data_IF_830820220879
#
_entry.id   IF_830820220879
#
_cell.length_a   1.000
_cell.length_b   1.000
_cell.length_c   1.000
_cell.angle_alpha   90.00
_cell.angle_beta   90.00
_cell.angle_gamma   90.00
#
_symmetry.space_group_name_H-M   'P 1'
#
loop_
_entity.id
_entity.type
_entity.pdbx_description
1 polymer ?
#
# COMPACT_ATOMS: atom_id res chain seq x y z
N UNK A 1 -9.74 6.77 -11.64
CA UNK A 1 -8.45 6.02 -12.38
C UNK A 1 -8.26 7.31 -13.63
N UNK A 2 -7.05 7.64 -13.27
CA UNK A 2 -6.30 8.45 -13.97
C UNK A 2 -5.35 7.80 -15.37
N UNK A 3 -5.28 6.93 -15.29
CA UNK A 3 -4.93 6.37 -15.93
C UNK A 3 -4.47 6.85 -18.01
N UNK A 4 -5.61 7.36 -18.35
CA UNK A 4 -5.96 8.17 -19.55
C UNK A 4 -4.98 9.13 -19.45
N UNK A 5 -4.87 9.81 -18.77
CA UNK A 5 -3.60 10.75 -18.21
C UNK A 5 -2.66 11.36 -17.90
N UNK A 6 -2.23 9.79 -17.80
CA UNK A 6 -0.55 9.61 -17.75
C UNK A 6 0.55 9.82 -19.41
N UNK A 7 1.84 10.64 -18.95
CA UNK A 7 2.09 10.63 -20.05
C UNK A 7 3.25 10.12 -20.55
N UNK A 8 3.95 10.17 -21.40
CA UNK A 8 5.20 9.19 -21.64
C UNK A 8 5.99 9.11 -20.79
N UNK A 9 6.48 10.33 -19.75
CA UNK A 9 7.48 10.79 -18.99
C UNK A 9 6.69 10.17 -17.77
N UNK A 10 5.72 8.99 -17.19
CA UNK A 10 5.58 8.92 -16.60
C UNK A 10 4.30 9.68 -15.43
N UNK A 11 4.16 11.00 -15.02
CA UNK A 11 3.25 11.83 -15.00
C UNK A 11 2.06 11.95 -15.41
N UNK A 12 1.35 11.92 -14.18
CA UNK A 12 -0.20 12.43 -14.66
C UNK A 12 -0.09 13.87 -14.92
N UNK A 13 -1.16 14.34 -16.36
CA UNK A 13 -1.13 15.83 -16.37
C UNK A 13 -2.74 15.76 -17.13
N UNK A 14 -3.75 16.49 -16.44
CA UNK A 14 -5.36 16.44 -16.84
C UNK A 14 -5.48 17.68 -17.57
N UNK A 15 -5.61 17.91 -19.07
CA UNK A 15 -5.74 19.00 -19.49
C UNK A 15 -6.89 19.89 -19.48
N UNK A 16 -7.07 21.08 -19.75
CA UNK A 16 -8.27 21.67 -19.79
C UNK A 16 -8.44 23.11 -20.82
N UNK A 17 -9.12 22.93 -21.72
CA UNK A 17 -9.01 23.59 -23.00
C UNK A 17 -10.92 24.40 -22.90
N UNK A 18 -10.69 25.57 -23.06
CA UNK A 18 -11.58 26.38 -23.68
C UNK A 18 -12.19 26.41 -25.18
N UNK A 19 -12.94 26.75 -25.80
CA UNK A 19 -13.46 27.40 -26.75
C UNK A 19 -15.06 28.26 -27.33
N UNK A 20 -14.68 29.16 -28.18
CA UNK A 20 -16.41 30.01 -28.44
C UNK A 20 -17.00 29.90 -29.95
N UNK A 21 -17.79 29.70 -30.10
CA UNK A 21 -18.46 30.27 -31.33
C UNK A 21 -19.17 31.51 -31.21
N UNK A 22 -18.83 32.49 -32.41
CA UNK A 22 -19.74 33.74 -32.71
C UNK A 22 -19.72 33.11 -34.21
N UNK A 23 -21.08 34.03 -34.83
CA UNK A 23 -21.57 34.53 -35.78
C UNK A 23 -21.73 35.91 -35.84
N UNK A 24 -20.51 36.35 -36.75
CA UNK A 24 -20.52 38.04 -37.26
C UNK A 24 -21.51 37.96 -38.93
N UNK A 25 -21.95 39.42 -39.26
CA UNK A 25 -22.54 39.68 -39.88
C UNK A 25 -21.85 39.51 -41.58
N UNK A 26 -20.63 39.27 -41.42
CA UNK A 26 -20.08 38.59 -42.61
C UNK A 26 -18.52 37.41 -42.77
N UNK A 27 -18.89 36.96 -41.47
CA UNK A 27 -18.29 35.87 -41.19
C UNK A 27 -19.15 35.28 -40.16
N UNK A 28 -20.22 34.31 -40.41
CA UNK A 28 -20.94 33.27 -39.74
C UNK A 28 -19.63 32.35 -39.08
N UNK A 29 -20.14 31.59 -38.33
CA UNK A 29 -19.39 29.98 -38.18
C UNK A 29 -17.80 30.44 -37.48
N UNK A 30 -17.67 31.80 -36.94
CA UNK A 30 -16.23 31.63 -35.95
C UNK A 30 -15.99 30.70 -34.96
N UNK A 31 -15.56 29.55 -35.13
CA UNK A 31 -15.09 28.92 -33.66
C UNK A 31 -13.43 29.36 -33.64
N UNK A 32 -13.33 29.43 -32.49
CA UNK A 32 -12.11 29.43 -31.54
C UNK A 32 -11.62 28.61 -30.62
N UNK A 33 -10.60 27.97 -30.63
CA UNK A 33 -10.02 27.57 -29.29
C UNK A 33 -9.10 28.27 -28.40
N UNK A 34 -9.21 27.97 -27.04
CA UNK A 34 -8.26 28.92 -26.19
C UNK A 34 -6.81 27.95 -26.45
N UNK A 35 -5.75 28.10 -25.99
CA UNK A 35 -4.56 27.18 -25.17
C UNK A 35 -4.88 26.05 -24.39
N UNK A 36 -4.20 24.92 -24.42
CA UNK A 36 -4.54 23.90 -23.61
C UNK A 36 -3.64 24.47 -22.21
N UNK A 37 -4.30 24.23 -21.12
CA UNK A 37 -3.84 24.48 -19.21
C UNK A 37 -3.54 23.16 -18.66
N UNK A 38 -2.72 22.53 -18.14
CA UNK A 38 -2.92 21.24 -17.73
C UNK A 38 -2.94 20.91 -15.68
N UNK A 39 -3.53 20.40 -15.26
CA UNK A 39 -3.10 20.13 -14.11
C UNK A 39 -2.42 19.20 -13.26
N UNK A 40 -1.86 18.82 -12.33
CA UNK A 40 -0.95 17.84 -12.05
C UNK A 40 -1.14 17.59 -11.06
N UNK A 41 -1.93 16.61 -10.57
CA UNK A 41 -2.23 15.64 -9.28
C UNK A 41 -0.72 15.48 -8.51
N UNK A 42 -0.94 15.74 -7.13
CA UNK A 42 -0.14 15.41 -5.99
C UNK A 42 0.20 13.87 -6.53
N UNK A 43 1.86 13.44 -6.01
CA UNK A 43 2.52 12.01 -6.23
C UNK A 43 1.86 12.01 -4.47
N UNK A 44 1.69 10.40 -4.75
CA UNK A 44 1.63 10.14 -3.46
C UNK A 44 2.97 9.98 -2.79
N UNK A 45 3.20 9.87 -1.17
CA UNK A 45 4.42 9.30 -0.62
C UNK A 45 4.42 7.79 -0.94
N UNK A 46 5.74 7.56 -0.99
CA UNK A 46 5.85 6.05 -0.68
C UNK A 46 5.92 6.24 0.63
N UNK A 47 5.13 4.76 1.22
CA UNK A 47 4.82 4.29 2.59
C UNK A 47 6.29 3.81 3.18
N UNK A 48 6.58 4.38 4.04
CA UNK A 48 7.67 3.83 5.07
C UNK A 48 7.17 2.24 6.07
N UNK A 49 8.03 1.63 6.48
CA UNK A 49 7.91 0.27 6.77
C UNK A 49 8.68 -0.28 7.54
N UNK A 50 8.17 -0.16 8.85
CA UNK A 50 9.43 -0.28 10.42
C UNK A 50 9.06 -2.21 10.78
N UNK A 51 10.11 -3.06 11.28
CA UNK A 51 9.77 -4.20 11.89
C UNK A 51 10.41 -4.05 13.15
N UNK A 52 9.83 -4.44 14.12
CA UNK A 52 10.09 -4.73 15.84
C UNK A 52 9.82 -6.16 16.25
N UNK A 53 10.63 -6.49 16.99
CA UNK A 53 10.17 -7.93 17.58
C UNK A 53 10.02 -7.79 19.59
N UNK A 54 9.07 -7.80 19.96
CA UNK A 54 8.43 -7.68 21.20
C UNK A 54 8.64 -6.45 21.52
N UNK A 55 8.12 -5.43 20.50
CA UNK A 55 8.20 -3.98 20.81
C UNK A 55 9.31 -3.46 20.10
N UNK A 56 10.88 -3.88 20.09
CA UNK A 56 12.05 -3.56 20.30
C UNK A 56 12.59 -3.76 18.85
N UNK A 57 13.93 -2.91 18.77
CA UNK A 57 14.26 -3.17 17.60
C UNK A 57 15.11 -4.65 17.60
N UNK A 58 15.49 -5.46 18.96
CA UNK A 58 16.31 -6.99 18.66
C UNK A 58 15.62 -6.92 19.84
N UNK A 59 15.97 -8.50 20.72
CA UNK A 59 15.54 -8.95 21.23
C UNK A 59 16.33 -10.61 21.48
N UNK A 60 16.89 -10.14 22.91
CA UNK A 60 17.75 -11.68 23.46
C UNK A 60 16.68 -12.49 24.01
N UNK A 61 17.15 -13.60 23.76
CA UNK A 61 16.13 -14.67 24.38
C UNK A 61 16.46 -15.46 25.66
N UNK A 62 15.77 -15.44 26.56
CA UNK A 62 16.22 -16.04 27.85
C UNK A 62 16.22 -17.52 27.54
N UNK A 63 14.99 -18.23 26.58
CA UNK A 63 15.28 -19.76 26.46
C UNK A 63 15.11 -20.35 25.07
N UNK A 64 15.70 -21.12 24.96
CA UNK A 64 15.59 -20.82 22.66
C UNK A 64 14.63 -21.42 22.51
N UNK A 65 13.56 -22.08 23.38
CA UNK A 65 12.37 -22.58 22.92
C UNK A 65 11.19 -21.20 22.77
N UNK A 66 11.65 -20.09 23.47
CA UNK A 66 10.98 -18.76 23.56
C UNK A 66 9.85 -18.34 22.77
N UNK A 67 8.93 -18.01 23.17
CA UNK A 67 8.06 -17.73 21.83
C UNK A 67 8.41 -15.88 21.54
N UNK A 68 8.74 -15.76 20.47
CA UNK A 68 8.54 -13.96 20.36
C UNK A 68 7.71 -13.59 19.15
N UNK A 69 7.28 -12.42 19.48
CA UNK A 69 6.43 -11.92 18.55
C UNK A 69 7.11 -10.31 17.57
N UNK A 70 7.09 -10.70 15.80
CA UNK A 70 7.27 -9.85 15.17
C UNK A 70 6.27 -8.71 14.68
N UNK A 71 6.55 -7.63 15.04
CA UNK A 71 5.50 -6.59 14.43
C UNK A 71 6.19 -5.42 13.14
N UNK A 72 5.16 -5.98 12.06
CA UNK A 72 5.63 -5.14 11.15
C UNK A 72 4.32 -4.02 10.35
N UNK A 73 5.00 -2.85 10.67
CA UNK A 73 4.33 -1.49 10.93
C UNK A 73 4.54 -0.74 9.23
N UNK A 74 3.70 -0.32 8.39
CA UNK A 74 3.55 0.13 7.47
C UNK A 74 1.91 1.25 7.19
N UNK A 75 1.57 1.99 6.08
CA UNK A 75 0.77 2.55 5.92
C UNK A 75 0.21 2.21 4.33
N UNK A 76 -0.68 1.85 3.80
CA UNK A 76 -1.74 1.82 2.74
C UNK A 76 -1.06 2.95 2.18
N UNK A 77 -0.47 2.89 0.51
CA UNK A 77 0.09 3.99 0.02
C UNK A 77 -1.10 4.32 -0.75
N UNK A 78 -1.56 5.93 -0.75
CA UNK A 78 -2.16 6.88 -1.71
C UNK A 78 -2.72 6.23 -3.16
N UNK A 79 -3.61 6.52 -3.42
CA UNK A 79 -4.15 5.55 -4.92
C UNK A 79 -3.77 4.35 -5.01
N UNK A 80 -3.35 3.88 -4.28
CA UNK A 80 -2.87 1.97 -4.36
C UNK A 80 -4.29 1.41 -4.83
N UNK A 81 -4.26 0.69 -5.58
CA UNK A 81 -5.32 -0.50 -6.18
C UNK A 81 -5.08 -1.83 -5.73
N UNK A 82 -4.02 -2.42 -5.18
CA UNK A 82 -3.32 -3.42 -4.68
C UNK A 82 -2.68 -3.40 -3.67
N UNK A 83 -2.42 -4.21 -2.42
CA UNK A 83 -1.46 -3.84 -1.56
C UNK A 83 -1.26 -5.33 -0.35
N UNK A 84 -0.33 -5.54 -0.59
CA UNK A 84 0.58 -6.67 0.70
C UNK A 84 1.67 -6.75 1.02
N UNK A 85 1.74 -7.27 2.08
CA UNK A 85 2.68 -7.46 3.14
C UNK A 85 3.24 -8.59 3.27
N UNK A 86 4.63 -8.80 2.67
CA UNK A 86 5.19 -10.34 2.78
C UNK A 86 6.45 -10.33 3.55
N UNK A 87 6.85 -11.41 4.14
CA UNK A 87 7.80 -11.12 5.58
C UNK A 87 8.69 -12.67 5.46
N UNK A 88 9.61 -13.26 5.30
CA UNK A 88 10.20 -14.03 5.16
C UNK A 88 11.26 -14.56 6.89
N UNK A 89 10.63 -15.47 7.15
CA UNK A 89 11.66 -15.67 8.49
C UNK A 89 12.64 -16.94 8.27
N UNK A 90 13.83 -17.02 8.94
CA UNK A 90 15.32 -17.63 8.59
C UNK A 90 14.65 -19.12 8.56
N UNK A 91 15.34 -20.33 8.29
CA UNK A 91 15.11 -21.27 8.07
C UNK A 91 15.25 -21.97 9.69
N UNK A 92 16.27 -21.43 10.28
CA UNK A 92 16.21 -21.82 12.06
C UNK A 92 14.72 -21.25 13.06
N UNK A 93 13.90 -19.92 12.14
CA UNK A 93 13.28 -20.44 12.81
C UNK A 93 11.59 -20.53 12.26
N UNK A 94 10.55 -21.14 13.40
CA UNK A 94 9.46 -21.71 12.52
C UNK A 94 8.25 -20.52 13.39
N UNK A 95 7.44 -20.78 12.15
CA UNK A 95 5.92 -19.85 12.80
C UNK A 95 5.52 -20.41 14.11
N UNK A 96 5.00 -19.63 15.35
CA UNK A 96 4.14 -20.03 16.97
C UNK A 96 3.05 -19.58 16.50
N UNK A 97 2.33 -20.34 17.27
CA UNK A 97 0.86 -19.31 17.05
C UNK A 97 -0.12 -19.10 15.75
N UNK A 98 -0.16 -18.00 16.66
CA UNK A 98 -1.55 -17.26 15.17
C UNK A 98 -0.71 -15.89 14.98
N UNK A 99 -0.93 -15.86 13.15
CA UNK A 99 -0.77 -14.41 13.07
C UNK A 99 -2.53 -13.76 13.42
N UNK A 100 -1.93 -12.18 12.99
CA UNK A 100 -3.51 -11.35 13.24
C UNK A 100 -2.57 -10.01 12.19
N UNK A 101 -3.84 -8.91 12.08
CA UNK A 101 -3.41 -7.86 11.17
C UNK A 101 -4.75 -6.88 11.22
N UNK A 102 -4.06 -5.80 11.56
CA UNK A 102 -5.32 -4.51 11.31
C UNK A 102 -4.80 -3.26 10.34
N UNK A 103 -5.97 -3.17 9.97
CA UNK A 103 -5.63 -1.95 9.24
C UNK A 103 -6.82 -0.63 9.57
N UNK A 104 -6.42 0.18 10.21
CA UNK A 104 -6.98 1.42 10.65
C UNK A 104 -6.93 0.83 12.05
N UNK A 105 -6.41 0.38 12.85
CA UNK A 105 -7.05 -0.67 14.13
C UNK A 105 -7.83 -1.12 14.18
N UNK A 106 -8.71 -1.54 12.71
CA UNK A 106 -9.19 -2.50 12.71
C UNK A 106 -9.19 -3.69 12.42
N UNK A 107 -9.27 -4.92 13.30
CA UNK A 107 -8.39 -6.48 13.03
C UNK A 107 -9.21 -6.52 11.65
N UNK A 108 -8.42 -7.26 10.71
CA UNK A 108 -8.65 -7.76 9.54
C UNK A 108 -8.82 -9.24 9.59
N UNK A 109 -9.70 -10.00 8.38
CA UNK A 109 -10.04 -11.22 8.77
C UNK A 109 -8.82 -12.15 8.51
N UNK A 110 -8.78 -13.18 9.30
CA UNK A 110 -7.52 -14.07 9.34
C UNK A 110 -6.91 -15.15 7.87
N UNK A 111 -8.49 -15.27 7.07
CA UNK A 111 -8.18 -15.71 5.89
C UNK A 111 -7.32 -14.80 4.88
N UNK A 112 -7.20 -13.21 5.31
CA UNK A 112 -6.32 -12.57 4.04
C UNK A 112 -4.64 -13.01 4.60
N UNK A 113 -4.61 -13.22 5.70
CA UNK A 113 -2.99 -13.56 6.25
C UNK A 113 -2.49 -15.35 5.57
N UNK A 114 -1.76 -15.90 5.03
CA UNK A 114 -1.35 -16.64 4.22
C UNK A 114 0.31 -17.13 4.68
N UNK A 115 0.55 -18.29 5.30
CA UNK A 115 1.27 -18.80 6.09
C UNK A 115 1.78 -20.00 4.46
N UNK A 116 3.08 -19.98 3.95
CA UNK A 116 3.66 -20.87 3.07
C UNK A 116 4.88 -21.31 3.45
N UNK A 117 5.42 -21.99 3.42
CA UNK A 117 6.16 -22.40 4.47
C UNK A 117 7.23 -21.88 5.11
N UNK A 118 8.40 -21.10 5.10
CA UNK A 118 8.83 -19.76 5.88
C UNK A 118 8.30 -18.45 5.35
N UNK A 119 7.31 -18.33 4.59
CA UNK A 119 6.77 -17.05 4.11
C UNK A 119 5.65 -16.60 4.96
N UNK A 120 4.88 -15.56 5.36
CA UNK A 120 3.73 -14.52 5.78
C UNK A 120 3.54 -13.76 4.99
N UNK A 121 2.27 -13.93 4.21
CA UNK A 121 1.66 -12.68 3.41
C UNK A 121 0.22 -12.50 4.02
N UNK A 122 0.21 -11.05 4.23
CA UNK A 122 -1.14 -10.17 4.22
C UNK A 122 -1.47 -9.49 2.59
N UNK A 123 -2.69 -9.90 2.32
CA UNK A 123 -3.23 -9.23 1.19
C UNK A 123 -4.29 -8.36 1.79
N UNK A 124 -4.32 -7.34 0.88
CA UNK A 124 -5.75 -6.33 1.73
C UNK A 124 -6.48 -6.56 0.42
N UNK A 125 -7.75 -6.86 0.32
CA UNK A 125 -8.94 -6.09 -0.57
C UNK A 125 -8.94 -5.18 -1.65
N UNK A 126 -9.15 -5.30 -2.76
CA UNK A 126 -9.12 -3.76 -3.93
C UNK A 126 -9.90 -2.80 -2.60
N UNK A 127 -10.83 -3.17 -2.22
CA UNK A 127 -11.78 -2.09 -1.60
C UNK A 127 -11.40 -1.59 -0.35
N UNK A 128 -10.15 -2.08 0.64
CA UNK A 128 -9.88 -1.64 1.58
C UNK A 128 -9.14 -1.36 0.79
N UNK A 129 -7.95 -1.05 0.13
CA UNK A 129 -7.02 -0.83 -0.38
C UNK A 129 -7.59 0.96 -0.90
N UNK A 130 -8.69 1.20 -1.98
CA UNK A 130 -9.02 2.18 -1.83
C UNK A 130 -9.43 3.06 -1.09
N UNK A 131 -10.12 2.21 0.00
CA UNK A 131 -10.91 3.62 1.20
C UNK A 131 -10.02 3.68 2.24
N UNK A 132 -8.81 3.57 2.57
CA UNK A 132 -7.63 2.89 3.26
C UNK A 132 -6.63 3.79 2.73
N UNK A 133 -6.13 5.20 1.53
CA UNK A 133 -4.80 5.31 1.47
C UNK A 133 -4.45 6.31 2.53
N UNK A 134 -3.12 5.86 2.94
CA UNK A 134 -2.47 6.88 4.16
C UNK A 134 -3.09 6.19 5.40
N UNK A 135 -3.50 5.02 5.56
CA UNK A 135 -4.26 4.52 6.76
C UNK A 135 -2.83 3.55 7.70
N UNK A 136 -2.97 3.23 8.80
CA UNK A 136 -2.26 1.96 9.20
C UNK A 136 -2.35 0.71 8.84
N UNK A 137 -1.64 0.20 8.63
CA UNK A 137 -1.30 -1.48 8.58
C UNK A 137 -0.29 -2.02 9.50
N UNK A 138 -0.65 -2.89 10.27
CA UNK A 138 0.20 -3.85 11.33
C UNK A 138 -0.13 -5.05 10.85
N UNK A 139 0.97 -5.74 10.66
CA UNK A 139 0.95 -7.17 10.58
C UNK A 139 1.92 -7.84 11.58
N UNK A 140 1.06 -9.03 12.56
CA UNK A 140 1.76 -9.35 13.86
C UNK A 140 1.69 -10.78 13.88
N UNK A 141 3.26 -11.40 14.01
CA UNK A 141 2.78 -12.74 14.45
C UNK A 141 4.41 -13.71 15.24
N UNK A 142 3.60 -14.56 15.91
CA UNK A 142 5.00 -14.82 16.60
C UNK A 142 5.50 -16.16 16.06
N UNK A 143 7.03 -16.08 16.63
CA UNK A 143 8.09 -17.14 15.85
C UNK A 143 8.47 -17.64 16.86
N UNK A 144 9.52 -19.06 17.03
CA UNK A 144 10.18 -19.18 17.77
C UNK A 144 11.60 -20.21 17.07
N UNK A 145 12.81 -20.49 17.48
CA UNK A 145 13.69 -21.06 17.55
C UNK A 145 13.13 -22.80 17.11
N UNK A 146 13.59 -23.37 15.74
CA UNK A 146 13.04 -24.62 15.51
C UNK A 146 13.72 -25.54 16.85
N UNK A 147 13.04 -26.38 17.28
CA UNK A 147 13.73 -27.22 17.69
C UNK A 147 14.70 -28.02 17.01
N UNK A 148 15.84 -28.22 17.92
CA UNK A 148 17.21 -28.89 16.92
C UNK A 148 18.35 -28.36 16.15
N UNK A 149 17.55 -26.70 15.62
CA UNK A 149 18.46 -25.91 14.71
C UNK A 149 20.12 -25.72 15.57
#
# INVERSE_FOLDING_TARGET
NLSAYVKEDGRTQIPNKASYDASFPHKPGVHKDSNEVPVTPPTPDEPEIKKDVNGKAEETLAKRDQVFTYNVKTTVAQDATAFSVTDKIEDVLEFAGTSSAKLNGQALDASQIKVEGQTITLTLTEDQVKANGGQAVELTFDAKIKAGA
#
